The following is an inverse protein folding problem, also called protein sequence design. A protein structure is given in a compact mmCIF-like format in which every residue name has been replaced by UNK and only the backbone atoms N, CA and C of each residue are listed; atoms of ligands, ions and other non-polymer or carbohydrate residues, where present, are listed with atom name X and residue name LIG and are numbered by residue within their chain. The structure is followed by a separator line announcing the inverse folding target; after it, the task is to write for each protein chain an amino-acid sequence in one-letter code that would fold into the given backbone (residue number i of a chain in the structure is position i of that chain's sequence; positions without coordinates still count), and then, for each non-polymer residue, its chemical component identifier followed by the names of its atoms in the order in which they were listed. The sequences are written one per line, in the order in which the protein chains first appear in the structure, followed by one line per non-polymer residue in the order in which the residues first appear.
data_IF_318077589807
#
_entry.id   IF_318077589807
#
_cell.length_a   1.000
_cell.length_b   1.000
_cell.length_c   1.000
_cell.angle_alpha   90.00
_cell.angle_beta   90.00
_cell.angle_gamma   90.00
#
_symmetry.space_group_name_H-M   'P 1'
#
loop_
_entity.id
_entity.type
_entity.pdbx_description
1 polymer ?
#
# COMPACT_ATOMS: atom_id res chain seq x y z
N UNK A 1 4.63 -16.06 -20.45
CA UNK A 1 4.01 -15.18 -21.49
C UNK A 1 4.95 -14.07 -22.50
N UNK A 2 5.04 -14.20 -23.66
CA UNK A 2 5.60 -13.03 -24.13
C UNK A 2 5.04 -12.73 -24.73
N UNK A 3 5.17 -10.81 -25.23
CA UNK A 3 4.70 -9.86 -25.39
C UNK A 3 4.06 -10.19 -27.36
N UNK A 4 3.31 -10.02 -27.66
CA UNK A 4 2.01 -9.67 -28.80
C UNK A 4 1.89 -8.84 -29.27
N UNK A 5 1.96 -7.71 -29.78
CA UNK A 5 2.21 -6.24 -29.92
C UNK A 5 0.22 -6.41 -30.85
N UNK A 6 0.16 -7.22 -31.88
CA UNK A 6 -1.48 -7.61 -32.59
C UNK A 6 -2.27 -7.99 -31.41
N UNK A 7 -2.07 -8.21 -30.37
CA UNK A 7 -2.95 -8.79 -29.39
C UNK A 7 -3.10 -7.83 -27.73
N UNK A 8 -1.94 -7.65 -27.25
CA UNK A 8 -1.61 -6.66 -26.30
C UNK A 8 -1.45 -5.62 -26.55
N UNK A 9 -2.54 -4.60 -26.57
CA UNK A 9 -2.58 -2.86 -26.73
C UNK A 9 -2.50 -2.74 -25.65
N UNK A 10 -1.68 -2.93 -24.79
CA UNK A 10 -1.41 -2.26 -23.50
C UNK A 10 -1.31 -0.67 -23.91
N UNK A 11 -2.31 -0.29 -23.49
CA UNK A 11 -1.66 1.95 -23.55
C UNK A 11 -1.26 2.11 -22.13
N UNK A 12 -0.28 2.69 -22.07
CA UNK A 12 -0.18 3.60 -21.21
C UNK A 12 -0.91 4.16 -19.93
N UNK A 13 -1.41 4.06 -19.30
CA UNK A 13 -2.10 4.42 -18.09
C UNK A 13 -1.32 6.31 -17.58
N UNK A 14 -0.24 6.32 -17.96
CA UNK A 14 0.80 7.58 -17.73
C UNK A 14 -0.09 8.54 -18.22
N UNK A 15 -0.08 9.90 -17.67
CA UNK A 15 -0.54 11.24 -18.13
C UNK A 15 1.08 11.47 -18.78
N UNK A 16 0.78 11.67 -20.67
CA UNK A 16 1.74 11.82 -21.06
C UNK A 16 2.66 13.43 -20.87
N UNK A 17 3.98 13.22 -21.13
CA UNK A 17 4.73 14.44 -20.37
C UNK A 17 4.71 14.87 -18.60
N UNK A 18 3.97 13.78 -18.15
CA UNK A 18 3.91 13.89 -16.69
C UNK A 18 5.35 13.37 -15.99
N UNK A 19 6.26 14.36 -15.49
CA UNK A 19 7.28 13.82 -14.59
C UNK A 19 7.04 12.40 -13.68
N UNK A 20 7.09 11.01 -12.94
CA UNK A 20 6.53 10.38 -12.15
C UNK A 20 7.82 10.45 -10.79
N UNK A 21 8.53 11.43 -11.54
CA UNK A 21 9.78 11.34 -10.13
C UNK A 21 9.72 12.26 -9.43
N UNK A 22 8.77 13.17 -9.19
CA UNK A 22 8.42 14.59 -8.77
C UNK A 22 8.27 14.12 -7.41
N UNK A 23 8.50 14.28 -6.11
CA UNK A 23 7.75 14.34 -5.15
C UNK A 23 5.60 14.46 -4.99
N UNK A 24 5.36 13.71 -5.19
CA UNK A 24 3.61 13.81 -4.82
C UNK A 24 2.92 13.12 -3.59
N UNK A 25 1.63 13.40 -2.87
CA UNK A 25 1.10 12.90 -2.36
C UNK A 25 -0.37 11.76 -2.69
N UNK A 26 -0.21 10.09 -2.16
CA UNK A 26 -0.43 9.18 -2.41
C UNK A 26 -1.73 8.57 -1.44
N UNK A 27 -3.06 7.90 -1.87
CA UNK A 27 -2.91 7.52 -0.97
C UNK A 27 -3.08 5.64 -1.65
N UNK A 28 -2.50 4.91 -0.66
CA UNK A 28 -2.51 3.35 -0.94
C UNK A 28 -2.92 2.71 -0.03
N UNK A 29 -3.58 2.06 -0.81
CA UNK A 29 -4.49 0.64 -0.23
C UNK A 29 -3.88 -0.66 -0.48
N UNK A 30 -3.55 -1.63 0.79
CA UNK A 30 -3.34 -2.83 0.19
C UNK A 30 -3.86 -3.95 0.85
N UNK A 31 -4.45 -5.04 0.33
CA UNK A 31 -5.41 -5.78 0.57
C UNK A 31 -4.53 -7.13 0.70
N UNK A 32 -4.89 -7.87 1.78
CA UNK A 32 -4.59 -9.34 2.19
C UNK A 32 -4.66 -10.25 0.50
N UNK A 33 -4.30 -11.66 0.61
CA UNK A 33 -4.69 -12.30 -0.46
C UNK A 33 -6.23 -12.50 0.11
N UNK A 34 -6.75 -12.47 -1.05
CA UNK A 34 -8.51 -13.02 -0.97
C UNK A 34 -8.91 -12.26 0.04
N UNK A 35 -8.77 -10.86 0.65
CA UNK A 35 -9.17 -10.13 1.64
C UNK A 35 -9.31 -10.58 3.14
N UNK A 36 -8.01 -11.63 3.24
CA UNK A 36 -8.38 -12.56 4.36
C UNK A 36 -7.89 -11.89 5.67
N UNK A 37 -8.71 -11.83 6.59
CA UNK A 37 -8.66 -10.99 8.34
C UNK A 37 -7.47 -11.66 8.61
N UNK A 38 -6.22 -11.18 8.40
CA UNK A 38 -4.84 -11.97 8.88
C UNK A 38 -4.38 -10.87 9.84
N UNK A 39 -4.96 -9.79 10.10
CA UNK A 39 -3.95 -8.29 11.06
C UNK A 39 -4.53 -8.18 12.48
N UNK A 40 -6.23 -8.94 12.14
CA UNK A 40 -6.48 -8.90 13.49
C UNK A 40 -8.15 -8.93 13.46
N UNK A 41 -8.92 -8.22 14.17
CA UNK A 41 -10.01 -8.15 14.29
C UNK A 41 -10.85 -6.37 14.66
N UNK A 42 -11.96 -6.02 14.32
CA UNK A 42 -12.45 -5.03 14.82
C UNK A 42 -13.47 -5.38 16.28
N UNK A 43 -13.18 -5.01 17.35
CA UNK A 43 -13.99 -5.12 18.56
C UNK A 43 -14.71 -3.81 19.12
N UNK A 44 -15.90 -3.55 19.40
CA UNK A 44 -16.63 -2.23 20.01
C UNK A 44 -15.62 -0.82 18.95
N UNK A 45 -15.92 -1.23 17.49
CA UNK A 45 -15.67 -0.03 16.36
C UNK A 45 -13.82 0.46 16.46
N UNK A 46 -13.35 -0.47 17.77
CA UNK A 46 -11.82 -0.36 17.15
C UNK A 46 -10.62 -1.43 16.74
N UNK A 47 -9.89 -1.16 16.24
CA UNK A 47 -9.03 -2.25 15.41
C UNK A 47 -8.18 -2.75 16.54
N UNK A 48 -8.48 -3.96 16.67
CA UNK A 48 -7.11 -4.79 17.82
C UNK A 48 -6.40 -6.13 16.67
N UNK A 49 -4.98 -4.92 17.02
CA UNK A 49 -3.93 -6.02 15.82
C UNK A 49 -3.24 -7.07 16.78
N UNK A 50 -3.27 -8.41 15.85
CA UNK A 50 -2.67 -9.63 16.09
C UNK A 50 -1.12 -9.21 16.26
N UNK A 51 -0.25 -10.29 16.01
CA UNK A 51 0.94 -10.40 15.94
C UNK A 51 1.12 -10.24 14.24
N UNK A 52 0.36 -10.67 14.05
CA UNK A 52 0.99 -9.76 12.21
C UNK A 52 0.36 -8.60 11.68
N UNK A 53 -0.20 -7.94 12.02
CA UNK A 53 -1.32 -6.56 11.60
C UNK A 53 -0.20 -5.92 12.78
N UNK A 54 0.77 -5.69 13.92
CA UNK A 54 1.75 -5.63 14.49
C UNK A 54 3.12 -5.31 13.69
N UNK A 55 3.30 -6.31 13.02
CA UNK A 55 4.42 -6.52 12.08
C UNK A 55 3.97 -5.37 11.09
N UNK A 56 3.00 -5.45 10.72
CA UNK A 56 2.33 -4.74 9.29
C UNK A 56 2.53 -3.45 9.46
N UNK A 57 2.30 -2.70 10.76
CA UNK A 57 2.77 -1.10 11.36
C UNK A 57 4.33 -1.01 11.42
N UNK A 58 5.06 -1.95 11.81
CA UNK A 58 5.95 -1.26 12.44
C UNK A 58 6.93 -1.67 11.14
N UNK A 59 6.68 -2.67 10.05
CA UNK A 59 6.80 -2.09 8.80
C UNK A 59 6.96 -1.19 7.85
N UNK A 60 5.48 -0.57 8.22
CA UNK A 60 5.04 0.26 7.41
C UNK A 60 6.13 1.94 7.75
N UNK A 61 6.12 2.16 8.93
CA UNK A 61 7.01 3.24 9.41
C UNK A 61 8.36 3.06 9.29
N UNK A 62 8.83 1.63 9.49
CA UNK A 62 10.57 1.29 8.97
C UNK A 62 10.85 1.88 7.83
N UNK A 63 9.87 1.82 6.89
CA UNK A 63 9.95 2.35 5.34
C UNK A 63 10.11 3.89 5.11
N UNK A 64 9.66 4.50 5.85
CA UNK A 64 10.15 6.25 6.09
C UNK A 64 11.37 6.33 6.49
N UNK A 65 12.28 5.03 7.41
CA UNK A 65 13.39 5.34 8.31
C UNK A 65 14.85 5.03 7.49
N UNK A 66 14.19 3.95 6.30
CA UNK A 66 15.31 2.99 5.34
C UNK A 66 14.83 4.01 3.64
N UNK A 67 14.11 4.73 3.39
CA UNK A 67 13.86 5.45 2.41
C UNK A 67 13.96 6.74 2.32
N UNK A 68 14.81 7.98 2.18
CA UNK A 68 14.71 9.15 2.07
C UNK A 68 13.57 9.46 1.45
N UNK A 69 13.21 8.99 0.57
CA UNK A 69 11.59 9.55 -0.37
C UNK A 69 10.47 9.39 0.13
N UNK A 70 10.37 8.70 1.43
CA UNK A 70 9.28 8.51 1.66
C UNK A 70 8.71 9.02 3.31
N UNK A 71 7.69 10.01 2.96
CA UNK A 71 7.26 10.73 4.39
C UNK A 71 5.71 9.83 4.43
N UNK A 72 5.77 9.90 5.82
CA UNK A 72 4.68 9.10 6.16
C UNK A 72 4.33 9.88 7.89
N UNK A 73 3.22 9.65 8.14
CA UNK A 73 2.23 10.76 9.12
C UNK A 73 1.29 9.45 9.97
N UNK A 74 1.58 9.21 11.41
CA UNK A 74 1.04 8.32 12.13
C UNK A 74 -0.51 8.56 12.16
N UNK A 75 -0.92 9.88 12.37
CA UNK A 75 -2.48 10.20 12.11
C UNK A 75 -2.83 10.23 10.91
N UNK A 76 -2.44 9.46 9.83
CA UNK A 76 -2.55 9.11 8.42
C UNK A 76 -2.71 7.36 7.98
N UNK A 77 -2.50 6.63 8.66
CA UNK A 77 -2.44 5.11 8.44
C UNK A 77 -3.17 4.35 9.56
N UNK A 78 -3.31 3.34 8.55
CA UNK A 78 -4.76 2.43 10.17
C UNK A 78 -4.10 1.14 9.25
N UNK A 79 -4.53 0.22 10.00
CA UNK A 79 -3.97 -1.22 9.48
C UNK A 79 -5.82 -2.43 10.17
N UNK A 80 -6.11 -2.27 8.95
CA UNK A 80 -7.26 -2.86 8.77
C UNK A 80 -7.26 -4.42 8.98
N UNK A 81 -8.51 -5.26 9.44
CA UNK A 81 -7.88 -6.54 9.64
C UNK A 81 -7.34 -7.73 8.08
N UNK A 82 -8.13 -7.12 6.76
CA UNK A 82 -7.15 -7.29 5.56
C UNK A 82 -6.59 -6.11 4.90
#
# INVERSE_FOLDING_TARGET
MRYNPEIHHRRSIRLKGYDYSQPGAYFVTICTHERECLFGEIVNDEMILNDYGKIVYEEWFLSAKIRNEIELYENEFVVMPN
#
